data_IF_322814190881
#
_entry.id   IF_322814190881
#
_cell.length_a   1.000
_cell.length_b   1.000
_cell.length_c   1.000
_cell.angle_alpha   90.00
_cell.angle_beta   90.00
_cell.angle_gamma   90.00
#
_symmetry.space_group_name_H-M   'P 1'
#
loop_
_entity.id
_entity.type
_entity.pdbx_description
1 polymer ?
#
# COMPACT_ATOMS: atom_id res chain seq x y z
N UNK A 1 -22.99 17.79 -4.86
CA UNK A 1 -22.51 16.90 -4.89
C UNK A 1 -21.12 16.62 -5.15
N UNK A 2 -19.60 16.84 -4.85
CA UNK A 2 -18.32 16.84 -5.33
C UNK A 2 -18.34 15.61 -5.63
N UNK A 3 -17.70 14.64 -6.96
CA UNK A 3 -17.64 13.46 -6.95
C UNK A 3 -16.11 14.05 -7.26
N UNK A 4 -15.37 12.78 -6.84
CA UNK A 4 -13.56 12.58 -7.22
C UNK A 4 -13.10 11.62 -7.62
N UNK A 5 -12.36 11.48 -8.64
CA UNK A 5 -11.87 10.15 -9.10
C UNK A 5 -10.45 9.77 -8.79
N UNK A 6 -10.29 8.34 -8.62
CA UNK A 6 -8.69 8.00 -8.61
C UNK A 6 -9.14 7.24 -9.98
N UNK A 7 -7.55 7.22 -10.77
CA UNK A 7 -7.43 6.22 -11.93
C UNK A 7 -5.89 5.47 -11.64
N UNK A 8 -6.50 4.46 -11.88
CA UNK A 8 -4.52 3.79 -11.83
C UNK A 8 -5.03 2.64 -13.26
N UNK A 9 -3.85 2.98 -13.76
CA UNK A 9 -3.58 2.08 -15.62
C UNK A 9 -2.32 1.57 -15.03
N UNK A 10 -2.72 0.10 -15.70
CA UNK A 10 -1.61 -1.19 -14.89
C UNK A 10 -1.15 -1.14 -16.41
N UNK A 11 -0.13 -1.63 -16.65
CA UNK A 11 0.61 -1.84 -17.78
C UNK A 11 1.12 -3.01 -17.75
N UNK A 12 0.75 -4.19 -18.40
CA UNK A 12 1.64 -5.73 -18.31
C UNK A 12 1.85 -5.95 -19.44
N UNK A 13 2.84 -6.70 -19.20
CA UNK A 13 3.88 -7.51 -20.38
C UNK A 13 2.80 -8.70 -20.88
N UNK A 14 3.29 -10.00 -22.04
CA UNK A 14 3.15 -10.90 -22.57
C UNK A 14 2.41 -11.87 -21.09
N UNK A 15 3.22 -11.86 -20.32
CA UNK A 15 2.68 -12.65 -19.40
C UNK A 15 1.89 -12.44 -18.15
N UNK A 16 1.43 -11.06 -18.49
CA UNK A 16 0.23 -10.78 -17.39
C UNK A 16 1.11 -10.41 -15.75
N UNK A 17 2.42 -9.53 -16.00
CA UNK A 17 3.10 -8.79 -15.13
C UNK A 17 3.42 -7.39 -15.32
N UNK A 18 3.10 -6.98 -14.25
CA UNK A 18 3.04 -5.29 -14.29
C UNK A 18 4.11 -4.48 -14.73
N UNK A 19 4.26 -3.92 -16.06
CA UNK A 19 5.37 -3.55 -15.87
C UNK A 19 5.45 -2.13 -15.96
N UNK A 20 4.64 -1.57 -16.06
CA UNK A 20 4.17 0.36 -15.42
C UNK A 20 2.99 0.16 -14.83
N UNK A 21 2.92 1.31 -13.97
CA UNK A 21 1.47 1.67 -13.06
C UNK A 21 1.81 3.06 -13.02
N UNK A 22 0.50 3.51 -13.45
CA UNK A 22 0.18 4.72 -13.47
C UNK A 22 -0.88 5.44 -12.58
N UNK A 23 -0.68 6.35 -11.76
CA UNK A 23 -2.11 6.81 -11.16
C UNK A 23 -2.33 8.53 -10.87
N UNK A 24 -3.64 8.61 -10.76
CA UNK A 24 -4.07 10.25 -10.85
C UNK A 24 -5.33 10.05 -10.15
N UNK A 25 -5.76 11.59 -9.26
CA UNK A 25 -6.60 11.55 -8.78
C UNK A 25 -7.23 13.13 -8.85
N UNK A 26 -8.89 13.33 -9.19
CA UNK A 26 -9.16 14.79 -9.42
C UNK A 26 -8.92 15.89 -8.76
N UNK A 27 -8.34 15.56 -7.37
CA UNK A 27 -7.97 16.27 -6.50
C UNK A 27 -6.52 16.90 -6.64
N UNK A 28 -5.80 15.68 -7.30
CA UNK A 28 -4.23 15.76 -7.92
C UNK A 28 -4.85 17.29 -8.57
N UNK A 29 -3.66 18.17 -8.50
CA UNK A 29 -3.76 19.37 -9.18
C UNK A 29 -3.42 19.77 -10.57
N UNK A 30 -3.14 18.56 -10.78
CA UNK A 30 -2.24 18.37 -12.29
C UNK A 30 -2.80 17.22 -13.04
N UNK A 31 -3.33 17.14 -14.28
CA UNK A 31 -4.01 16.38 -15.05
C UNK A 31 -2.88 14.89 -15.18
N UNK A 32 -1.50 15.13 -15.26
CA UNK A 32 -0.86 14.24 -15.68
C UNK A 32 -0.64 13.24 -14.34
N UNK A 33 -1.27 11.65 -15.16
CA UNK A 33 -1.04 10.88 -14.42
C UNK A 33 0.88 10.31 -13.60
N UNK A 34 0.78 10.53 -12.41
CA UNK A 34 2.23 9.90 -11.76
C UNK A 34 2.53 8.33 -12.09
N UNK A 35 4.28 8.04 -12.63
CA UNK A 35 4.08 6.54 -12.10
C UNK A 35 4.69 6.24 -10.61
N UNK A 36 3.92 5.38 -10.49
CA UNK A 36 4.24 4.38 -9.31
C UNK A 36 5.22 2.95 -9.39
N UNK A 37 5.93 2.50 -8.50
CA UNK A 37 6.16 0.90 -8.89
C UNK A 37 5.63 -0.35 -7.82
N UNK A 38 5.01 0.58 -6.76
CA UNK A 38 3.46 -0.47 -6.63
C UNK A 38 2.27 0.51 -6.28
N UNK A 39 1.11 -0.62 -5.76
CA UNK A 39 0.14 -0.17 -5.20
C UNK A 39 -0.27 -1.09 -4.37
N UNK A 40 -1.28 -0.99 -3.13
CA UNK A 40 -2.08 -2.17 -2.19
C UNK A 40 -3.38 -1.36 -1.96
N UNK A 41 -4.19 -2.08 -2.67
CA UNK A 41 -5.31 -1.21 -2.30
C UNK A 41 -6.45 -2.89 -1.60
N UNK A 42 -7.03 -2.01 -0.52
CA UNK A 42 -8.01 -2.82 -0.27
C UNK A 42 -9.53 -1.90 0.36
N UNK A 43 -10.66 -3.35 0.05
CA UNK A 43 -12.06 -2.74 -0.05
C UNK A 43 -12.72 -3.50 0.60
N UNK A 44 -13.64 -2.97 1.21
CA UNK A 44 -14.47 -3.65 2.17
C UNK A 44 -15.63 -4.15 1.05
N UNK A 45 -16.25 -5.41 1.20
CA UNK A 45 -17.28 -5.46 0.25
C UNK A 45 -18.51 -5.86 1.73
N UNK A 46 -19.60 -4.85 1.67
CA UNK A 46 -20.37 -4.72 2.75
C UNK A 46 -21.58 -6.30 2.49
N UNK A 47 -21.89 -6.82 1.60
CA UNK A 47 -22.60 -7.43 0.89
C UNK A 47 -21.96 -9.11 1.67
N UNK A 48 -20.48 -8.95 1.44
CA UNK A 48 -20.27 -10.32 1.56
C UNK A 48 -19.28 -10.44 3.18
N UNK A 49 -19.10 -9.34 3.66
CA UNK A 49 -18.81 -8.98 4.82
C UNK A 49 -17.32 -9.30 5.47
N UNK A 50 -16.35 -9.02 4.22
CA UNK A 50 -15.02 -9.52 3.83
C UNK A 50 -14.44 -8.59 3.15
N UNK A 51 -12.79 -8.38 3.29
CA UNK A 51 -11.76 -7.30 2.44
C UNK A 51 -11.52 -8.60 0.97
N UNK A 52 -11.99 -7.51 0.38
CA UNK A 52 -10.92 -7.78 -1.09
C UNK A 52 -9.84 -6.87 -0.97
N UNK A 53 -8.68 -7.76 -1.66
CA UNK A 53 -7.31 -6.52 -1.83
C UNK A 53 -6.85 -7.04 -3.17
N UNK A 54 -6.20 -5.75 -3.69
CA UNK A 54 -5.34 -6.30 -4.53
C UNK A 54 -3.84 -5.36 -4.40
N UNK A 55 -2.48 -6.28 -4.39
CA UNK A 55 -1.42 -5.92 -4.25
C UNK A 55 -0.47 -6.06 -5.52
N UNK A 56 -0.06 -4.72 -6.26
CA UNK A 56 0.66 -4.99 -7.60
C UNK A 56 1.97 -3.97 -7.39
N UNK A 57 3.09 -4.33 -7.79
CA UNK A 57 4.44 -4.68 -7.91
C UNK A 57 4.79 -4.53 -9.53
N UNK A 58 5.50 -3.32 -9.97
CA UNK A 58 6.57 -3.56 -11.14
C UNK A 58 7.53 -4.50 -10.96
N UNK A 59 7.98 -4.94 -12.27
CA UNK A 59 9.64 -5.83 -11.80
C UNK A 59 10.54 -5.09 -11.42
N UNK A 60 10.57 -4.04 -11.64
CA UNK A 60 11.66 -3.20 -11.20
C UNK A 60 11.91 -2.69 -9.69
N UNK A 61 10.61 -3.06 -9.05
CA UNK A 61 11.00 -2.38 -7.47
C UNK A 61 11.76 -3.53 -6.92
N UNK A 62 13.05 -3.12 -6.02
CA UNK A 62 13.10 -3.63 -5.43
C UNK A 62 13.18 -4.64 -3.85
N UNK A 63 13.31 -5.85 -3.79
CA UNK A 63 12.67 -6.70 -2.64
C UNK A 63 12.81 -5.97 -1.30
N UNK A 64 13.84 -5.09 -1.00
CA UNK A 64 14.10 -4.85 0.29
C UNK A 64 12.85 -3.41 -0.25
N UNK A 65 12.84 -2.85 -0.93
CA UNK A 65 11.55 -1.95 -1.13
C UNK A 65 10.07 -1.99 -1.09
N UNK A 66 9.98 -3.16 -1.70
CA UNK A 66 8.39 -4.61 -1.53
C UNK A 66 8.65 -4.52 0.40
N UNK A 67 9.86 -5.04 0.65
CA UNK A 67 9.32 -5.44 2.13
C UNK A 67 9.05 -3.97 3.03
N UNK A 68 9.25 -3.09 2.74
CA UNK A 68 9.45 -1.64 3.08
C UNK A 68 8.49 -1.29 3.07
N UNK A 69 7.62 -1.21 1.64
CA UNK A 69 6.48 -0.51 1.35
C UNK A 69 4.83 -1.60 2.32
N UNK A 70 5.24 -2.72 2.55
CA UNK A 70 4.51 -3.44 3.34
C UNK A 70 4.56 -2.92 4.98
N UNK A 71 5.51 -2.36 5.65
CA UNK A 71 5.58 -2.00 6.68
C UNK A 71 5.49 -0.64 7.03
N UNK A 72 5.22 0.13 5.81
CA UNK A 72 4.79 1.57 5.78
C UNK A 72 3.64 1.20 5.91
N UNK A 73 2.57 0.50 4.79
CA UNK A 73 1.00 0.06 5.12
C UNK A 73 0.82 -0.16 5.93
N UNK A 74 1.01 -1.63 6.59
CA UNK A 74 1.02 -1.99 8.25
C UNK A 74 0.92 -0.53 9.16
N UNK A 75 1.86 0.06 9.43
CA UNK A 75 2.04 1.66 10.33
C UNK A 75 0.85 2.55 9.77
N UNK A 76 0.51 2.45 8.51
CA UNK A 76 -0.51 3.08 8.00
C UNK A 76 -1.90 2.93 8.73
N UNK A 77 -1.94 1.61 8.84
CA UNK A 77 -3.05 0.86 8.92
C UNK A 77 -3.18 0.74 10.85
N UNK A 78 -2.04 0.99 11.11
CA UNK A 78 -2.13 1.19 12.73
C UNK A 78 -2.63 2.50 13.05
N UNK A 79 -2.47 3.45 12.76
CA UNK A 79 -3.02 4.93 12.84
C UNK A 79 -4.19 5.11 12.35
N UNK A 80 -4.70 4.56 11.15
CA UNK A 80 -6.05 4.34 10.91
C UNK A 80 -6.83 3.91 11.99
N UNK A 81 -6.88 2.71 12.15
CA UNK A 81 -7.56 1.54 13.09
C UNK A 81 -7.47 2.71 14.49
N UNK A 82 -6.72 2.89 15.11
CA UNK A 82 -7.01 4.47 16.23
C UNK A 82 -7.35 5.18 15.94
N UNK A 83 -7.58 6.26 14.49
CA UNK A 83 -8.36 6.95 14.15
C UNK A 83 -9.68 6.68 14.02
N UNK A 84 -9.94 5.70 13.79
CA UNK A 84 -11.20 5.09 12.86
C UNK A 84 -12.22 4.58 14.41
N UNK A 85 -11.43 4.10 14.94
CA UNK A 85 -12.10 2.93 16.33
C UNK A 85 -11.74 3.07 17.79
N UNK A 86 -10.70 4.23 17.41
CA UNK A 86 -10.27 4.32 18.60
C UNK A 86 -9.50 3.41 19.47
N UNK A 87 -9.46 2.14 18.94
CA UNK A 87 -8.50 0.98 19.51
C UNK A 87 -6.88 1.70 19.54
N UNK A 88 -6.83 1.46 20.87
CA UNK A 88 -5.46 1.84 21.41
C UNK A 88 -4.88 0.35 21.30
N UNK A 89 -5.11 -0.55 21.51
CA UNK A 89 -4.71 -1.70 22.27
C UNK A 89 -4.44 -2.56 20.48
N UNK A 90 -5.19 -2.49 19.55
CA UNK A 90 -4.84 -3.04 18.07
C UNK A 90 -4.04 -1.77 17.12
N UNK A 91 -4.06 -1.17 17.81
CA UNK A 91 -2.86 0.22 17.25
C UNK A 91 -1.31 -0.24 17.74
N UNK A 92 -1.51 -0.53 19.06
CA UNK A 92 0.07 -0.72 19.94
C UNK A 92 0.67 -1.48 19.44
N UNK A 93 -0.48 -2.62 18.96
CA UNK A 93 0.38 -4.06 18.60
C UNK A 93 0.63 -4.57 16.95
N UNK A 94 0.22 -3.34 16.39
CA UNK A 94 0.35 -3.43 14.68
C UNK A 94 1.86 -2.61 14.39
N UNK A 95 1.82 -1.41 15.94
CA UNK A 95 3.45 -1.09 15.78
C UNK A 95 4.18 -1.76 15.89
N UNK A 96 4.35 -2.49 17.17
CA UNK A 96 4.94 -3.30 17.58
C UNK A 96 5.34 -4.20 16.87
N UNK A 97 4.58 -4.89 16.15
CA UNK A 97 4.95 -5.75 14.78
C UNK A 97 5.74 -4.73 13.82
N UNK A 98 5.88 -3.61 13.44
CA UNK A 98 6.04 -3.02 12.76
C UNK A 98 7.58 -2.73 12.83
N UNK A 99 7.99 -2.71 14.28
CA UNK A 99 9.42 -2.26 14.79
C UNK A 99 9.77 -3.81 14.49
N UNK A 100 9.22 -4.60 14.76
CA UNK A 100 9.96 -6.04 14.54
C UNK A 100 10.04 -6.52 13.05
N UNK A 101 9.60 -5.77 12.37
CA UNK A 101 9.56 -6.37 10.83
C UNK A 101 10.57 -5.18 10.17
N UNK A 102 10.80 -3.88 10.88
CA UNK A 102 12.12 -3.13 10.29
C UNK A 102 13.23 -3.80 11.13
N UNK A 103 13.22 -4.79 12.17
CA UNK A 103 15.03 -4.88 12.48
C UNK A 103 15.28 -6.24 11.85
N UNK A 104 13.66 -7.03 11.41
CA UNK A 104 14.26 -8.03 10.30
C UNK A 104 15.23 -7.67 9.15
N UNK A 105 13.90 -6.84 8.85
CA UNK A 105 14.71 -6.09 7.22
C UNK A 105 16.07 -5.38 7.23
N UNK A 106 16.59 -4.96 8.14
CA UNK A 106 17.82 -4.44 8.70
C UNK A 106 18.77 -5.24 8.52
N UNK A 107 18.57 -6.91 9.52
CA UNK A 107 19.40 -7.45 9.74
C UNK A 107 19.63 -8.52 8.22
N UNK A 108 18.64 -8.94 7.07
CA UNK A 108 18.66 -9.44 6.17
C UNK A 108 19.32 -8.51 5.26
N UNK A 109 19.56 -7.07 5.18
CA UNK A 109 19.82 -6.52 4.23
C UNK A 109 21.06 -5.57 4.53
N UNK A 110 21.91 -6.23 6.01
CA UNK A 110 23.12 -5.57 6.61
C UNK A 110 23.00 -4.15 6.50
N UNK A 111 22.14 -3.40 6.70
CA UNK A 111 21.83 -1.86 7.21
C UNK A 111 22.26 -1.70 8.46
N UNK A 112 22.61 -0.84 9.55
CA UNK A 112 23.04 -0.23 10.32
C UNK A 112 21.80 0.26 10.83
#
# INVERSE_FOLDING_TARGET
>A
MKKSEINFTVELDDENVPEKITWNASEKGSSDPDETKSISISLWDHEQKNTMRMDLWTKEMPVDEMKRFYIDCLGGLAQSVLNSTGDEFMSQQMNDLCEKLVEHVKKEFGMQ
#
